data_IF_677753735988
#
_entry.id   IF_677753735988
#
_cell.length_a   1.000
_cell.length_b   1.000
_cell.length_c   1.000
_cell.angle_alpha   90.00
_cell.angle_beta   90.00
_cell.angle_gamma   90.00
#
_symmetry.space_group_name_H-M   'P 1'
#
loop_
_entity.id
_entity.type
_entity.pdbx_description
1 polymer ?
#
# COMPACT_ATOMS: atom_id res chain seq x y z
N UNK A 1 -15.86 -6.14 4.77
CA UNK A 1 -14.59 -5.65 3.92
C UNK A 1 -15.21 -6.52 2.56
N UNK A 2 -15.65 -7.80 2.69
CA UNK A 2 -15.34 -8.01 1.38
C UNK A 2 -16.95 -8.11 0.51
N UNK A 3 -18.11 -7.52 1.42
CA UNK A 3 -19.18 -6.90 0.76
C UNK A 3 -19.06 -5.74 0.45
N UNK A 4 -17.80 -4.92 0.68
CA UNK A 4 -17.78 -3.43 0.50
C UNK A 4 -16.68 -3.67 -1.10
N UNK A 5 -15.91 -4.41 -1.36
CA UNK A 5 -15.30 -4.99 -2.12
C UNK A 5 -16.14 -5.58 -3.40
N UNK A 6 -17.33 -6.68 -3.11
CA UNK A 6 -18.31 -6.94 -3.92
C UNK A 6 -19.08 -5.40 -5.03
N UNK A 7 -19.72 -5.17 -3.58
CA UNK A 7 -20.70 -3.91 -4.26
C UNK A 7 -20.46 -2.99 -5.19
N UNK A 8 -19.06 -2.27 -4.97
CA UNK A 8 -17.79 -1.60 -6.30
C UNK A 8 -17.14 -2.23 -6.60
N UNK A 9 -16.91 -3.30 -7.07
CA UNK A 9 -16.15 -4.11 -7.81
C UNK A 9 -15.07 -3.36 -7.88
N UNK A 10 -13.69 -3.06 -7.00
CA UNK A 10 -12.56 -2.46 -7.54
C UNK A 10 -11.64 -3.64 -8.31
N UNK A 11 -11.35 -2.82 -9.57
CA UNK A 11 -10.33 -3.79 -10.33
C UNK A 11 -8.98 -4.38 -9.69
N UNK A 12 -8.63 -3.53 -8.78
CA UNK A 12 -7.13 -3.85 -8.34
C UNK A 12 -7.18 -3.71 -6.60
N UNK A 13 -7.90 -4.31 -5.93
CA UNK A 13 -8.09 -4.38 -4.86
C UNK A 13 -7.81 -5.79 -4.34
N UNK A 14 -6.96 -6.13 -3.47
CA UNK A 14 -6.92 -7.51 -2.70
C UNK A 14 -6.66 -7.48 -1.47
N UNK A 15 -7.30 -8.03 -0.33
CA UNK A 15 -7.97 -8.57 0.63
C UNK A 15 -6.67 -9.38 1.26
N UNK A 16 -6.21 -9.01 2.46
CA UNK A 16 -5.71 -9.91 3.50
C UNK A 16 -6.34 -9.71 4.71
N UNK A 17 -5.85 -10.80 5.53
CA UNK A 17 -6.59 -10.53 7.07
C UNK A 17 -5.44 -9.55 7.62
N UNK A 18 -6.38 -8.58 8.41
CA UNK A 18 -6.10 -8.06 9.13
C UNK A 18 -5.24 -8.44 10.65
N UNK A 19 -4.05 -7.59 10.89
CA UNK A 19 -3.77 -8.45 12.63
C UNK A 19 -4.00 -6.91 13.82
N UNK A 20 -3.82 -7.61 14.91
CA UNK A 20 -4.45 -6.58 16.23
C UNK A 20 -3.39 -5.73 16.27
N UNK A 21 -2.53 -5.20 15.46
CA UNK A 21 -2.00 -4.16 15.26
C UNK A 21 -1.92 -3.61 14.26
N UNK A 22 -1.28 -2.23 13.72
CA UNK A 22 -1.25 -1.62 12.97
C UNK A 22 0.34 -1.81 12.16
N UNK A 23 1.38 -1.84 12.65
CA UNK A 23 2.67 -2.85 11.71
C UNK A 23 2.50 -4.09 12.10
N UNK A 24 1.76 -5.09 12.49
CA UNK A 24 1.14 -6.19 12.24
C UNK A 24 0.67 -6.51 10.82
N UNK A 25 -0.85 -5.08 10.33
CA UNK A 25 -1.36 -5.46 9.50
C UNK A 25 -0.97 -4.73 8.45
N UNK A 26 0.50 -4.45 8.72
CA UNK A 26 0.71 -3.50 7.57
C UNK A 26 1.61 -4.67 7.00
N UNK A 27 2.76 -5.37 7.88
CA UNK A 27 3.14 -6.55 7.57
C UNK A 27 2.36 -7.58 6.58
N UNK A 28 1.50 -7.88 7.34
CA UNK A 28 0.36 -8.86 6.22
C UNK A 28 0.05 -8.56 5.20
N UNK A 29 -0.14 -6.99 4.94
CA UNK A 29 -0.33 -6.33 3.18
C UNK A 29 1.01 -6.92 2.88
N UNK A 30 2.40 -6.47 2.65
CA UNK A 30 3.66 -6.52 2.41
C UNK A 30 3.59 -8.04 1.71
N UNK A 31 3.52 -8.63 2.72
CA UNK A 31 4.02 -10.42 2.06
C UNK A 31 2.54 -10.81 1.27
N UNK A 32 1.09 -10.23 1.44
CA UNK A 32 0.48 -10.52 0.50
C UNK A 32 0.74 -9.99 -0.71
N UNK A 33 0.80 -8.48 -1.00
CA UNK A 33 2.05 -8.12 -2.31
C UNK A 33 3.13 -8.47 -2.83
N UNK A 34 3.79 -9.34 -1.94
CA UNK A 34 5.05 -10.32 -2.19
C UNK A 34 4.74 -10.98 -2.73
N UNK A 35 3.61 -11.83 -2.40
CA UNK A 35 3.18 -13.17 -3.39
C UNK A 35 2.31 -12.74 -4.02
N UNK A 36 1.00 -11.78 -4.53
CA UNK A 36 0.53 -11.53 -5.45
C UNK A 36 1.53 -10.45 -6.88
N UNK A 37 2.27 -10.16 -6.37
CA UNK A 37 3.67 -9.78 -7.37
C UNK A 37 4.99 -10.81 -7.64
N UNK A 38 4.96 -11.93 -6.99
CA UNK A 38 5.51 -12.88 -7.08
C UNK A 38 7.34 -12.10 -6.98
N UNK A 39 7.55 -11.04 -6.52
CA UNK A 39 8.99 -10.29 -5.86
C UNK A 39 10.01 -10.90 -5.58
N UNK A 40 9.58 -12.16 -5.27
CA UNK A 40 10.65 -13.17 -4.56
C UNK A 40 11.61 -13.43 -6.41
N UNK A 41 10.86 -13.65 -7.03
CA UNK A 41 11.73 -13.74 -9.01
C UNK A 41 12.32 -12.29 -9.50
N UNK A 42 11.68 -11.29 -8.60
CA UNK A 42 11.93 -10.22 -9.64
C UNK A 42 12.97 -9.21 -9.01
N UNK A 43 13.85 -8.63 -9.90
CA UNK A 43 15.29 -7.99 -9.35
C UNK A 43 14.66 -6.15 -9.13
N UNK A 44 13.38 -6.07 -9.12
CA UNK A 44 13.11 -4.70 -8.94
C UNK A 44 13.15 -4.28 -7.16
N UNK A 45 13.22 -3.23 -7.00
CA UNK A 45 13.25 -2.76 -5.55
C UNK A 45 11.81 -2.14 -5.84
N UNK A 46 10.48 -2.23 -5.40
CA UNK A 46 9.35 -1.49 -5.37
C UNK A 46 9.40 -0.43 -4.17
N UNK A 47 8.62 1.09 -4.40
CA UNK A 47 8.04 1.45 -3.63
C UNK A 47 7.28 1.18 -3.41
N UNK A 48 6.61 1.29 -1.95
CA UNK A 48 5.30 0.55 -1.45
C UNK A 48 4.63 1.75 -0.90
N UNK A 49 3.49 2.64 -1.00
CA UNK A 49 2.80 3.25 -0.21
C UNK A 49 2.33 2.90 1.15
N UNK A 50 2.31 3.41 1.91
CA UNK A 50 1.13 3.12 3.09
C UNK A 50 0.14 3.91 3.88
N UNK A 51 -1.02 4.09 3.21
CA UNK A 51 -1.96 4.59 3.46
C UNK A 51 -3.08 4.27 4.40
N UNK A 52 -3.31 4.91 5.31
CA UNK A 52 -4.76 5.02 6.22
C UNK A 52 -6.40 5.26 5.63
N UNK A 53 -6.99 4.06 5.43
CA UNK A 53 -8.17 3.77 4.82
C UNK A 53 -9.28 4.47 5.68
N UNK A 54 -8.94 5.45 6.49
CA UNK A 54 -10.11 7.03 6.72
C UNK A 54 -9.52 8.04 6.31
N UNK A 55 -8.45 7.89 5.28
CA UNK A 55 -8.35 9.27 4.58
C UNK A 55 -8.44 9.47 2.95
N UNK A 56 -9.83 9.47 3.50
CA UNK A 56 -10.47 9.51 1.51
C UNK A 56 -9.30 10.66 0.71
N UNK A 57 -9.34 11.66 1.35
CA UNK A 57 -8.73 12.80 -0.05
C UNK A 57 -6.99 12.81 0.50
N UNK A 58 -7.03 12.18 -0.38
CA UNK A 58 -5.13 12.08 -1.29
C UNK A 58 -5.04 12.80 -2.45
N UNK A 59 -4.31 14.02 -2.72
CA UNK A 59 -4.07 14.47 -4.13
C UNK A 59 -2.89 13.96 -4.53
N UNK A 60 -3.33 13.74 -6.27
CA UNK A 60 -2.36 12.90 -6.83
C UNK A 60 -0.77 13.42 -6.79
N UNK A 61 -0.74 14.94 -6.70
CA UNK A 61 0.95 15.30 -6.46
C UNK A 61 1.45 14.87 -5.28
N UNK A 62 0.86 14.80 -4.47
CA UNK A 62 1.17 14.37 -2.89
C UNK A 62 1.55 12.80 -2.76
N UNK A 63 1.21 11.83 -3.81
CA UNK A 63 1.24 10.46 -4.51
C UNK A 63 2.77 10.36 -4.99
N UNK A 64 2.86 11.54 -6.14
CA UNK A 64 3.98 11.97 -6.81
C UNK A 64 5.02 12.18 -5.84
N UNK A 65 4.36 12.95 -5.51
CA UNK A 65 6.27 13.87 -4.29
C UNK A 65 6.77 12.48 -3.57
N UNK A 66 5.88 12.04 -2.56
CA UNK A 66 6.50 10.93 -2.13
C UNK A 66 6.99 9.68 -2.36
N UNK A 67 6.57 9.60 -3.56
CA UNK A 67 7.55 8.29 -4.80
C UNK A 67 8.39 9.22 -4.94
N UNK A 68 8.38 9.76 -5.57
CA UNK A 68 9.83 11.04 -6.05
C UNK A 68 11.03 11.09 -4.90
N UNK A 69 10.65 11.49 -3.77
CA UNK A 69 11.72 11.61 -3.19
C UNK A 69 12.18 9.98 -2.37
N UNK A 70 11.09 9.39 -2.32
CA UNK A 70 11.19 7.84 -1.37
C UNK A 70 12.84 7.25 -2.58
N UNK A 71 12.96 7.29 -4.05
CA UNK A 71 14.15 7.30 -4.75
C UNK A 71 15.37 7.42 -3.96
N UNK A 72 15.49 8.91 -3.74
CA UNK A 72 16.53 9.07 -2.74
C UNK A 72 16.61 9.07 -1.54
N UNK A 73 15.77 9.47 -0.78
CA UNK A 73 16.09 9.21 0.78
C UNK A 73 14.98 7.55 1.37
N UNK A 74 15.13 6.69 0.51
CA UNK A 74 14.49 5.71 0.83
C UNK A 74 13.05 5.27 1.91
N UNK A 75 12.77 6.16 2.25
CA UNK A 75 11.44 6.24 3.09
C UNK A 75 10.65 7.59 3.30
N UNK A 76 9.63 8.58 3.05
CA UNK A 76 9.53 9.49 3.12
C UNK A 76 8.00 9.74 3.86
N UNK A 77 7.34 10.64 4.79
CA UNK A 77 6.38 10.72 5.12
C UNK A 77 5.63 11.88 5.01
N UNK A 78 4.84 12.21 5.13
CA UNK A 78 3.85 13.40 4.73
C UNK A 78 3.24 14.08 6.04
N UNK A 79 3.64 15.30 6.06
CA UNK A 79 3.36 15.86 7.48
C UNK A 79 2.08 17.00 7.10
N UNK A 80 1.01 16.75 7.67
CA UNK A 80 -0.06 18.02 7.98
C UNK A 80 -0.43 18.28 9.01
#
# INVERSE_FOLDING_TARGET
>A
MESIVEKYDPNKVFLTKGAKTRHRSILQGLECLKSILQLDKCEKDPVVIIHDGVRPFVDEKTILDVIDNTTQYKAVGVVR
#
